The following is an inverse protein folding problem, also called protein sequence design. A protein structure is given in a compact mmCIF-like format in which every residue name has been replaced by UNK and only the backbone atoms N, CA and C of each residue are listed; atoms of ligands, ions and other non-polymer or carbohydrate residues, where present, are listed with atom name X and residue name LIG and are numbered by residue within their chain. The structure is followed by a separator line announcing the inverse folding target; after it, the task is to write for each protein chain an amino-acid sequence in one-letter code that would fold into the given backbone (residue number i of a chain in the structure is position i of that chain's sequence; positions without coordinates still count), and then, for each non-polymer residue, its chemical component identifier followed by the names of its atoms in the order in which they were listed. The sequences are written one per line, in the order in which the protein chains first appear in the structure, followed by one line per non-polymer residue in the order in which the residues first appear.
data_IF_742850844787
#
_entry.id   IF_742850844787
#
_cell.length_a   1.000
_cell.length_b   1.000
_cell.length_c   1.000
_cell.angle_alpha   90.00
_cell.angle_beta   90.00
_cell.angle_gamma   90.00
#
_symmetry.space_group_name_H-M   'P 1'
#
loop_
_entity.id
_entity.type
_entity.pdbx_description
1 polymer ?
#
# COMPACT_ATOMS: atom_id res chain seq x y z
N UNK A 1 -6.15 5.87 -8.14
CA UNK A 1 -5.75 4.61 -8.06
C UNK A 1 -4.27 5.31 -7.03
N UNK A 2 -3.95 4.85 -6.37
CA UNK A 2 -2.77 5.65 -5.67
C UNK A 2 -1.12 4.65 -6.16
N UNK A 3 -0.36 4.97 -6.53
CA UNK A 3 1.15 3.32 -6.13
C UNK A 3 2.04 3.77 -5.44
N UNK A 4 1.84 3.19 -4.02
CA UNK A 4 3.20 3.34 -3.23
C UNK A 4 4.38 2.23 -3.89
N UNK A 5 6.01 3.11 -3.79
CA UNK A 5 7.13 2.27 -4.13
C UNK A 5 7.46 2.40 -3.01
N UNK A 6 8.17 1.35 -2.25
CA UNK A 6 9.59 1.21 -1.60
C UNK A 6 10.76 1.21 -2.51
N UNK A 7 11.60 1.74 -2.60
CA UNK A 7 12.96 2.08 -3.32
C UNK A 7 13.84 2.17 -2.30
N UNK A 8 15.57 1.08 -2.88
CA UNK A 8 16.37 1.61 -1.85
C UNK A 8 17.23 2.32 -2.97
N UNK A 9 17.97 3.47 -2.56
CA UNK A 9 18.64 4.54 -3.33
C UNK A 9 19.66 4.60 -2.55
N UNK A 10 20.98 3.81 -3.55
CA UNK A 10 22.56 4.09 -3.57
C UNK A 10 22.93 5.13 -2.86
N UNK A 11 23.46 5.59 -1.82
CA UNK A 11 24.39 6.60 -1.72
C UNK A 11 25.75 6.50 -2.29
N UNK A 12 26.04 5.20 -2.91
CA UNK A 12 27.24 4.88 -3.16
C UNK A 12 27.58 5.05 -5.15
N UNK A 13 26.53 4.70 -5.43
CA UNK A 13 26.23 4.59 -7.18
C UNK A 13 25.45 5.14 -7.49
N UNK A 14 24.32 5.93 -6.96
CA UNK A 14 23.60 6.31 -7.08
C UNK A 14 22.21 5.07 -7.83
N UNK A 15 22.37 4.51 -7.68
CA UNK A 15 21.53 3.20 -8.24
C UNK A 15 20.30 2.87 -7.16
N UNK A 16 19.11 2.49 -8.10
CA UNK A 16 17.56 2.54 -7.35
C UNK A 16 16.81 1.25 -7.90
N UNK A 17 16.79 0.80 -6.96
CA UNK A 17 16.23 -0.31 -6.77
C UNK A 17 14.50 -0.69 -6.00
N UNK A 18 13.70 -0.90 -6.45
CA UNK A 18 12.25 -1.04 -6.15
C UNK A 18 12.41 -2.29 -5.43
N UNK A 19 12.28 -2.66 -4.50
CA UNK A 19 11.83 -3.19 -3.15
C UNK A 19 10.36 -3.93 -2.97
N UNK A 20 9.61 -2.82 -3.38
CA UNK A 20 8.16 -3.47 -2.80
C UNK A 20 7.32 -2.50 -3.57
N UNK A 21 6.17 -2.57 -3.31
CA UNK A 21 4.98 -1.93 -4.11
C UNK A 21 3.69 -2.60 -3.45
N UNK A 22 3.06 -1.53 -3.19
CA UNK A 22 1.52 -1.03 -3.03
C UNK A 22 0.57 -0.72 -3.96
N UNK A 23 -0.67 -0.65 -4.33
CA UNK A 23 -1.84 -0.18 -5.10
C UNK A 23 -2.75 0.25 -4.03
N UNK A 24 -3.53 1.49 -4.33
CA UNK A 24 -4.56 1.71 -3.30
C UNK A 24 -5.79 2.83 -4.23
N UNK A 25 -7.11 1.78 -4.89
CA UNK A 25 -7.61 2.12 -5.08
C UNK A 25 -8.95 2.67 -4.52
N UNK A 26 -10.10 3.76 -5.28
CA UNK A 26 -10.85 3.82 -4.64
C UNK A 26 -12.43 2.66 -4.84
N UNK A 27 -12.55 2.61 -3.99
CA UNK A 27 -13.96 1.60 -4.24
C UNK A 27 -15.43 2.02 -3.71
N UNK A 28 -15.46 3.37 -3.76
CA UNK A 28 -16.69 4.11 -3.46
C UNK A 28 -16.42 5.10 -2.28
N UNK A 29 -17.31 5.19 -1.65
CA UNK A 29 -17.75 6.62 -0.54
C UNK A 29 -18.68 7.52 -1.53
N UNK A 30 -18.33 8.88 -0.65
CA UNK A 30 -18.49 10.23 -0.78
C UNK A 30 -17.28 11.12 -1.74
N UNK A 31 -17.38 12.22 -1.33
CA UNK A 31 -16.84 13.60 -1.25
C UNK A 31 -15.75 13.92 -0.85
N UNK A 32 -16.45 13.20 0.47
CA UNK A 32 -15.32 13.64 1.56
C UNK A 32 -14.61 12.37 2.40
N UNK A 33 -15.52 11.76 2.32
CA UNK A 33 -15.12 10.02 2.74
C UNK A 33 -14.66 9.28 1.30
N UNK A 34 -13.58 8.16 1.33
CA UNK A 34 -13.39 7.61 0.21
C UNK A 34 -13.14 6.11 1.03
N UNK A 35 -13.76 4.91 0.40
CA UNK A 35 -13.78 3.80 0.63
C UNK A 35 -12.24 2.77 -0.10
N UNK A 36 -11.56 2.56 0.09
CA UNK A 36 -9.90 1.70 -0.39
C UNK A 36 -10.15 0.74 -0.24
N UNK A 37 -9.76 0.11 -1.91
CA UNK A 37 -9.01 -1.05 -1.64
C UNK A 37 -7.69 -1.30 -2.04
N UNK A 38 -7.08 -1.63 -0.62
CA UNK A 38 -5.25 -1.84 -0.98
C UNK A 38 -4.60 -3.11 -1.05
N UNK A 39 -4.04 -3.17 -1.89
CA UNK A 39 -3.05 -4.16 -2.35
C UNK A 39 -1.45 -4.15 -2.15
N UNK A 40 -0.87 -5.36 -1.61
CA UNK A 40 0.68 -5.38 -2.01
C UNK A 40 1.00 -6.16 -3.50
N UNK A 41 1.85 -5.88 -3.88
CA UNK A 41 2.20 -6.69 -4.97
C UNK A 41 3.47 -7.77 -4.64
N UNK A 42 3.12 -9.02 -5.50
CA UNK A 42 4.24 -10.23 -5.34
C UNK A 42 5.55 -9.67 -6.35
N UNK A 43 6.66 -9.85 -5.39
CA UNK A 43 8.20 -9.79 -6.20
C UNK A 43 9.14 -9.28 -5.74
N UNK A 44 10.14 -8.77 -5.99
CA UNK A 44 11.23 -7.96 -5.31
C UNK A 44 12.23 -7.51 -6.33
N UNK A 45 11.74 -7.10 -7.42
CA UNK A 45 12.83 -5.80 -8.44
C UNK A 45 11.47 -5.64 -9.48
N UNK A 46 11.47 -4.33 -9.56
CA UNK A 46 11.00 -3.46 -10.72
C UNK A 46 9.84 -4.25 -11.77
N UNK A 47 11.23 -5.32 -12.69
CA UNK A 47 9.95 -6.09 -14.06
C UNK A 47 9.24 -7.63 -13.06
N UNK A 48 9.74 -7.97 -11.89
CA UNK A 48 8.54 -8.96 -11.13
C UNK A 48 7.07 -7.55 -10.78
N UNK A 49 7.43 -6.75 -10.24
CA UNK A 49 5.99 -5.81 -9.58
C UNK A 49 5.79 -5.23 -10.75
N UNK A 50 5.76 -4.95 -12.01
CA UNK A 50 5.20 -4.36 -13.41
C UNK A 50 4.55 -5.09 -13.60
N UNK A 51 4.85 -6.84 -13.67
CA UNK A 51 3.91 -8.07 -14.38
C UNK A 51 2.82 -8.55 -13.41
N UNK A 52 3.35 -7.65 -11.89
CA UNK A 52 2.25 -8.15 -10.53
C UNK A 52 1.11 -7.29 -10.90
N UNK A 53 1.51 -5.84 -11.28
CA UNK A 53 0.47 -5.29 -11.26
C UNK A 53 -0.24 -4.72 -12.47
N UNK A 54 0.47 -5.26 -13.20
CA UNK A 54 -1.17 -6.21 -14.49
C UNK A 54 -1.32 -7.10 -14.47
N UNK A 55 -1.00 -7.84 -13.36
CA UNK A 55 -2.08 -9.07 -13.57
C UNK A 55 -3.20 -8.68 -12.44
N UNK A 56 -2.76 -8.10 -11.38
CA UNK A 56 -3.58 -7.63 -10.39
C UNK A 56 -4.48 -6.59 -10.64
N UNK A 57 -4.03 -6.07 -11.80
CA UNK A 57 -5.51 -5.08 -12.40
C UNK A 57 -6.06 -5.24 -13.33
N UNK A 58 -5.72 -7.08 -14.03
CA UNK A 58 -6.73 -7.82 -14.90
C UNK A 58 -7.36 -8.91 -13.63
N UNK A 59 -7.09 -9.41 -12.50
CA UNK A 59 -7.82 -9.98 -11.80
C UNK A 59 -7.54 -11.22 -11.39
N UNK A 60 -5.73 -10.84 -11.94
CA UNK A 60 -4.77 -12.16 -11.89
C UNK A 60 -4.51 -12.50 -10.70
N UNK A 61 -3.71 -13.62 -10.47
CA UNK A 61 -2.30 -13.90 -9.72
C UNK A 61 -1.28 -12.71 -9.52
N UNK A 62 -1.54 -11.44 -9.11
CA UNK A 62 0.01 -10.59 -8.92
C UNK A 62 -0.44 -9.92 -7.95
N UNK A 63 -0.98 -10.11 -6.69
CA UNK A 63 -1.63 -9.30 -5.38
C UNK A 63 -0.90 -10.57 -4.60
N UNK A 64 -0.22 -9.90 -3.03
CA UNK A 64 0.11 -10.54 -2.11
C UNK A 64 -0.27 -10.46 -0.90
N UNK A 65 -1.31 -9.42 -0.60
CA UNK A 65 -2.39 -9.42 0.65
C UNK A 65 -2.99 -7.91 -0.04
N UNK A 66 -3.93 -8.61 0.45
CA UNK A 66 -5.39 -7.54 -0.11
C UNK A 66 -6.20 -6.97 1.63
N UNK A 67 -6.45 -5.88 1.41
CA UNK A 67 -7.19 -5.25 2.51
C UNK A 67 -8.63 -4.26 2.14
N UNK A 68 -9.25 -3.94 3.16
CA UNK A 68 -10.09 -2.73 2.38
C UNK A 68 -9.69 -1.56 3.85
N UNK A 69 -10.10 0.08 3.77
CA UNK A 69 -9.70 0.80 4.56
C UNK A 69 -11.62 1.56 4.18
N UNK A 70 -12.42 1.54 4.86
CA UNK A 70 -13.61 2.53 4.61
C UNK A 70 -13.71 3.54 5.56
N UNK A 71 -14.63 4.55 4.70
CA UNK A 71 -14.98 5.86 5.57
C UNK A 71 -13.45 6.70 5.68
N UNK A 72 -11.93 6.45 5.22
CA UNK A 72 -11.51 7.54 5.58
C UNK A 72 -11.82 9.16 5.07
N UNK A 73 -11.17 10.16 5.55
CA UNK A 73 -11.54 11.38 5.27
C UNK A 73 -9.89 12.21 3.97
N UNK A 74 -10.48 11.82 3.06
CA UNK A 74 -9.79 12.06 2.08
C UNK A 74 -9.16 13.57 1.46
N UNK A 75 -9.87 14.18 1.89
CA UNK A 75 -9.69 15.51 1.70
C UNK A 75 -9.10 16.68 3.05
N UNK A 76 -8.85 16.00 4.17
CA UNK A 76 -8.62 16.62 5.20
C UNK A 76 -7.23 15.87 5.95
N UNK A 77 -7.47 14.43 5.68
CA UNK A 77 -6.15 13.74 5.92
C UNK A 77 -5.15 13.48 4.92
N UNK A 78 -4.00 13.71 5.22
CA UNK A 78 -2.65 13.85 4.26
C UNK A 78 -2.68 12.35 3.92
N UNK A 79 -1.97 11.79 2.75
CA UNK A 79 -1.95 10.45 2.18
C UNK A 79 -1.35 9.36 2.90
N UNK A 80 -0.40 10.06 3.50
CA UNK A 80 0.24 9.37 4.59
C UNK A 80 -0.41 8.59 5.58
N UNK A 81 -1.73 8.98 5.98
CA UNK A 81 -2.55 8.05 6.98
C UNK A 81 -3.61 7.32 6.51
N UNK A 82 -3.51 7.30 4.79
CA UNK A 82 -4.31 6.29 3.96
C UNK A 82 -3.18 5.34 3.86
N UNK A 83 -2.08 5.30 3.87
CA UNK A 83 -0.93 4.30 3.38
C UNK A 83 -0.61 3.77 4.59
N UNK A 84 -1.14 4.57 6.48
CA UNK A 84 -0.73 3.51 7.67
C UNK A 84 -1.79 2.56 7.41
N UNK A 85 -3.26 3.30 7.57
CA UNK A 85 -4.05 2.49 7.31
C UNK A 85 -4.18 1.24 6.61
N UNK A 86 -3.94 1.39 5.32
CA UNK A 86 -4.00 0.32 4.31
C UNK A 86 -2.82 -0.52 4.76
N UNK A 87 -1.23 -0.35 5.56
CA UNK A 87 -1.01 -1.25 6.15
C UNK A 87 -0.81 -1.94 7.42
N UNK A 88 -1.67 -1.36 8.10
CA UNK A 88 -2.56 -1.55 9.33
C UNK A 88 -3.44 -3.10 8.42
N UNK A 89 -4.27 -2.67 8.10
CA UNK A 89 -5.52 -3.46 7.52
C UNK A 89 -4.84 -4.68 6.64
N UNK A 90 -3.68 -4.81 6.38
CA UNK A 90 -3.00 -5.95 5.61
C UNK A 90 -1.96 -6.62 6.69
N UNK A 91 -2.48 -6.24 7.86
CA UNK A 91 -1.43 -6.41 9.03
C UNK A 91 -0.07 -6.46 8.79
N UNK A 92 0.62 -4.99 8.47
CA UNK A 92 1.94 -4.80 8.72
C UNK A 92 1.97 -3.85 9.48
N UNK A 93 2.79 -4.29 10.52
CA UNK A 93 3.41 -3.12 11.44
C UNK A 93 2.97 -4.74 12.79
N UNK A 94 3.79 -4.40 13.66
CA UNK A 94 2.92 -4.93 15.30
C UNK A 94 2.26 -4.70 15.84
N UNK A 95 1.11 -5.04 15.86
CA UNK A 95 -0.35 -5.09 16.85
C UNK A 95 0.43 -4.63 18.84
N UNK A 96 1.52 -5.36 18.82
CA UNK A 96 1.97 -5.38 20.51
C UNK A 96 2.42 -4.11 20.52
N UNK A 97 3.14 -3.19 19.29
CA UNK A 97 3.29 -1.97 19.93
C UNK A 97 2.38 -0.69 20.06
N UNK A 98 1.04 -1.16 19.79
CA UNK A 98 -0.09 -0.25 19.88
C UNK A 98 -0.88 -0.47 21.18
N UNK A 99 -0.61 -1.64 21.54
CA UNK A 99 -1.29 -1.84 22.73
C UNK A 99 -0.61 -1.58 23.90
N UNK A 100 0.96 -1.39 23.83
CA UNK A 100 1.60 -1.58 24.76
C UNK A 100 1.99 0.16 25.67
N UNK A 101 0.95 0.96 25.34
CA UNK A 101 1.14 2.20 26.18
C UNK A 101 -0.09 2.69 26.71
N UNK A 102 -0.73 1.44 27.27
CA UNK A 102 -1.57 1.79 28.07
C UNK A 102 -1.45 0.36 29.35
N UNK A 103 -0.18 0.65 29.91
CA UNK A 103 0.06 -0.21 31.29
C UNK A 103 0.75 0.76 32.14
#
# INVERSE_FOLDING_TARGET
MIVVRVELWSAVNGEKTELARMVVDNIGGTNTRGNYRCRTLKGRSKAALDGALCAAIRGGKGTQRESQVTGHPRLREHVWNLVAKCLAAMDYGDKAAAEGEAA
#
